data_IF_904791197994
#
_entry.id   IF_904791197994
#
_cell.length_a   1.000
_cell.length_b   1.000
_cell.length_c   1.000
_cell.angle_alpha   90.00
_cell.angle_beta   90.00
_cell.angle_gamma   90.00
#
_symmetry.space_group_name_H-M   'P 1'
#
loop_
_entity.id
_entity.type
_entity.pdbx_description
1 polymer ?
#
# COMPACT_ATOMS: atom_id res chain seq x y z
N UNK A 1 -8.14 1.58 -25.73
CA UNK A 1 -7.63 2.82 -24.88
C UNK A 1 -6.61 3.15 -25.21
N UNK A 2 -5.85 4.31 -25.24
CA UNK A 2 -4.57 5.29 -25.87
C UNK A 2 -3.61 5.14 -24.15
N UNK A 3 -2.37 4.87 -24.91
CA UNK A 3 -1.48 5.13 -23.44
C UNK A 3 -1.28 5.73 -22.48
N UNK A 4 -1.72 7.11 -23.18
CA UNK A 4 -2.30 8.22 -21.65
C UNK A 4 -3.11 7.47 -20.68
N UNK A 5 -4.23 7.16 -21.14
CA UNK A 5 -5.56 6.61 -20.56
C UNK A 5 -5.14 5.12 -19.64
N UNK A 6 -4.63 4.21 -20.34
CA UNK A 6 -3.72 3.33 -19.99
C UNK A 6 -2.95 3.92 -18.34
N UNK A 7 -2.05 4.56 -18.57
CA UNK A 7 -1.23 5.07 -17.63
C UNK A 7 -1.78 5.77 -16.34
N UNK A 8 -2.88 6.33 -16.33
CA UNK A 8 -3.72 6.90 -15.87
C UNK A 8 -4.42 6.09 -14.82
N UNK A 9 -5.12 4.84 -15.88
CA UNK A 9 -5.87 3.92 -14.99
C UNK A 9 -4.93 3.25 -14.13
N UNK A 10 -3.64 3.06 -14.44
CA UNK A 10 -2.63 2.44 -13.46
C UNK A 10 -2.08 2.87 -12.57
N UNK A 11 -2.11 4.06 -12.72
CA UNK A 11 -2.20 5.26 -11.59
C UNK A 11 -3.17 5.51 -10.61
N UNK A 12 -4.38 5.23 -10.96
CA UNK A 12 -5.77 5.38 -10.17
C UNK A 12 -6.10 4.19 -9.58
N UNK A 13 -5.41 2.85 -10.03
CA UNK A 13 -5.62 1.11 -9.69
C UNK A 13 -4.55 1.31 -8.41
N UNK A 14 -3.61 1.92 -8.06
CA UNK A 14 -2.10 1.73 -7.53
C UNK A 14 -2.60 2.73 -6.35
N UNK A 15 -2.83 3.96 -6.51
CA UNK A 15 -3.24 5.07 -5.84
C UNK A 15 -3.83 4.75 -4.18
N UNK A 16 -5.24 3.91 -4.02
CA UNK A 16 -5.02 3.38 -2.61
C UNK A 16 -4.24 2.65 -1.70
N UNK A 17 -3.54 1.68 -2.83
CA UNK A 17 -2.43 0.71 -2.00
C UNK A 17 -1.39 2.00 -1.59
N UNK A 18 -0.87 2.68 -2.25
CA UNK A 18 0.10 4.43 -1.60
C UNK A 18 -0.31 5.20 -0.78
N UNK A 19 -1.92 5.60 -0.68
CA UNK A 19 -2.54 6.52 0.31
C UNK A 19 -2.44 5.84 1.61
N UNK A 20 -3.01 4.63 1.64
CA UNK A 20 -3.17 3.59 2.50
C UNK A 20 -1.59 3.27 3.58
N UNK A 21 -0.62 3.26 2.47
CA UNK A 21 0.53 2.73 3.05
C UNK A 21 1.22 3.96 3.50
N UNK A 22 1.08 5.76 2.83
CA UNK A 22 1.36 6.67 4.09
C UNK A 22 0.97 7.15 5.11
N UNK A 23 -0.26 6.61 5.33
CA UNK A 23 -0.92 7.26 6.09
C UNK A 23 -0.72 5.68 7.50
N UNK A 24 -0.48 4.83 6.96
CA UNK A 24 0.09 3.42 8.14
C UNK A 24 1.71 3.96 8.33
N UNK A 25 2.00 4.29 7.16
CA UNK A 25 3.96 4.50 7.63
C UNK A 25 3.89 6.02 8.29
N UNK A 26 2.77 7.00 8.47
CA UNK A 26 2.85 7.73 9.54
C UNK A 26 2.51 8.03 10.75
N UNK A 27 1.63 6.88 10.83
CA UNK A 27 1.09 5.92 12.05
C UNK A 27 1.91 5.21 12.92
N UNK A 28 3.08 4.44 12.11
CA UNK A 28 4.42 3.95 12.73
C UNK A 28 5.57 4.80 13.29
N UNK A 29 5.99 5.99 11.98
CA UNK A 29 6.51 6.29 12.62
C UNK A 29 6.66 7.16 13.67
N UNK A 30 5.07 8.25 13.66
CA UNK A 30 4.68 8.70 15.05
C UNK A 30 4.89 7.98 16.47
N UNK A 31 4.89 6.54 16.54
CA UNK A 31 4.39 5.53 17.31
C UNK A 31 6.36 5.15 17.72
N UNK A 32 7.12 5.89 17.17
CA UNK A 32 8.55 5.24 17.37
C UNK A 32 8.78 3.99 17.00
N UNK A 33 8.30 2.52 16.64
CA UNK A 33 8.34 1.71 15.58
C UNK A 33 9.36 2.09 14.50
N UNK A 34 10.76 1.64 14.04
CA UNK A 34 11.32 1.31 13.08
C UNK A 34 12.94 2.09 13.51
N UNK A 35 13.32 2.00 14.69
CA UNK A 35 15.02 2.02 14.66
C UNK A 35 15.30 3.64 15.09
N UNK A 36 16.52 3.96 15.14
CA UNK A 36 17.23 5.41 15.50
C UNK A 36 17.51 5.80 13.63
N UNK A 37 16.65 5.54 12.82
CA UNK A 37 16.98 6.64 11.64
C UNK A 37 15.86 7.65 11.76
N UNK A 38 16.93 8.88 10.99
CA UNK A 38 15.93 9.63 10.73
C UNK A 38 14.41 9.75 10.42
N UNK A 39 13.76 10.20 10.89
CA UNK A 39 12.13 10.17 10.50
C UNK A 39 11.72 9.92 9.11
N UNK A 40 12.39 10.79 8.72
CA UNK A 40 12.02 11.00 7.19
C UNK A 40 12.11 9.66 6.32
N UNK A 41 13.64 9.00 6.54
CA UNK A 41 14.54 7.53 6.26
C UNK A 41 13.42 6.65 6.49
N UNK A 42 12.85 6.59 8.06
CA UNK A 42 12.33 5.81 8.28
C UNK A 42 10.76 5.70 7.82
N UNK A 43 10.07 6.61 7.55
CA UNK A 43 9.08 7.06 6.75
C UNK A 43 9.02 6.03 5.57
N UNK A 44 9.44 6.91 4.65
CA UNK A 44 9.92 5.99 3.29
C UNK A 44 10.50 4.71 3.01
N UNK A 45 10.98 4.13 4.49
CA UNK A 45 10.66 2.73 4.27
C UNK A 45 9.93 2.07 4.44
N UNK A 46 9.08 2.05 5.90
CA UNK A 46 7.48 1.79 5.83
C UNK A 46 6.50 2.57 4.92
N UNK A 47 6.76 3.27 4.03
CA UNK A 47 5.48 3.31 3.04
C UNK A 47 6.06 2.40 2.23
N UNK A 48 7.39 2.00 1.44
CA UNK A 48 7.96 1.14 0.38
C UNK A 48 7.60 -0.57 1.05
N UNK A 49 7.48 -0.53 2.54
CA UNK A 49 7.07 -1.94 2.44
C UNK A 49 5.64 -2.07 2.67
N UNK A 50 4.78 -1.25 2.81
CA UNK A 50 3.42 -1.13 2.77
C UNK A 50 2.56 -1.29 1.28
N UNK A 51 3.57 0.27 0.13
CA UNK A 51 2.90 0.07 -0.43
C UNK A 51 3.45 -0.56 -1.92
N UNK A 52 4.23 -1.80 -2.04
CA UNK A 52 4.68 -2.77 -2.84
C UNK A 52 3.77 -4.11 -2.21
N UNK A 53 3.22 -4.45 -1.34
CA UNK A 53 2.59 -5.85 -0.97
C UNK A 53 0.78 -5.21 -1.40
N UNK A 54 0.55 -3.91 -1.31
CA UNK A 54 -0.70 -3.18 -1.30
C UNK A 54 -0.90 -3.27 -2.92
N UNK A 55 0.25 -2.58 -3.81
CA UNK A 55 0.47 -2.82 -5.28
C UNK A 55 -0.34 -4.52 -5.79
N UNK A 56 0.55 -4.97 -5.12
CA UNK A 56 0.19 -6.31 -5.57
C UNK A 56 -0.64 -6.91 -5.77
N UNK A 57 -1.62 -6.58 -4.16
CA UNK A 57 -2.69 -7.27 -4.40
C UNK A 57 -4.04 -6.72 -5.11
N UNK A 58 -3.98 -5.17 -5.63
CA UNK A 58 -4.39 -4.79 -6.21
C UNK A 58 -4.36 -4.99 -7.75
N UNK A 59 -2.96 -5.54 -8.30
CA UNK A 59 -2.79 -5.96 -9.53
C UNK A 59 -3.39 -7.92 -9.23
N UNK A 60 -3.01 -8.33 -8.15
CA UNK A 60 -3.64 -10.06 -7.85
C UNK A 60 -5.06 -9.85 -8.51
N UNK A 61 -6.15 -9.16 -7.45
CA UNK A 61 -7.22 -9.26 -8.03
C UNK A 61 -7.98 -8.45 -9.05
N UNK A 62 -7.06 -7.72 -9.76
CA UNK A 62 -7.53 -7.39 -11.25
C UNK A 62 -7.29 -8.43 -11.95
N UNK A 63 -6.10 -9.02 -12.04
CA UNK A 63 -5.99 -10.59 -12.69
C UNK A 63 -7.08 -11.61 -13.00
N UNK A 64 -7.32 -11.57 -11.28
CA UNK A 64 -8.23 -12.83 -11.03
C UNK A 64 -9.41 -12.56 -11.78
N UNK A 65 -9.76 -11.09 -11.07
CA UNK A 65 -11.49 -11.28 -11.47
C UNK A 65 -12.12 -10.38 -12.21
N UNK A 66 -10.86 -10.22 -13.29
CA UNK A 66 -10.72 -9.17 -14.51
C UNK A 66 -11.75 -7.87 -14.49
N UNK A 67 -12.17 -7.44 -13.35
CA UNK A 67 -12.83 -6.36 -12.74
C UNK A 67 -12.06 -5.86 -12.16
N UNK A 68 -12.09 -3.94 -12.19
CA UNK A 68 -11.65 -3.10 -11.30
C UNK A 68 -12.53 -2.97 -10.18
N UNK A 69 -12.40 -2.40 -8.99
CA UNK A 69 -12.79 -1.82 -7.61
C UNK A 69 -13.74 -3.05 -7.26
N UNK A 70 -13.39 -3.94 -6.94
CA UNK A 70 -14.17 -5.39 -6.15
C UNK A 70 -14.06 -4.54 -4.78
N UNK A 71 -14.87 -4.86 -4.17
CA UNK A 71 -15.04 -4.96 -2.66
C UNK A 71 -14.29 -6.03 -2.02
N UNK A 72 -13.75 -7.42 -2.28
CA UNK A 72 -13.10 -7.95 -2.09
C UNK A 72 -11.34 -7.71 -2.41
N UNK A 73 -11.62 -7.28 -3.51
CA UNK A 73 -9.98 -6.62 -3.46
C UNK A 73 -9.01 -5.55 -2.75
N UNK A 74 -10.48 -4.33 -2.00
CA UNK A 74 -10.31 -3.60 -1.01
C UNK A 74 -10.00 -4.35 0.24
N UNK A 75 -10.70 -5.25 0.48
CA UNK A 75 -11.04 -5.86 1.97
C UNK A 75 -9.44 -6.20 1.98
N UNK A 76 -9.28 -7.34 0.59
CA UNK A 76 -7.67 -8.02 0.74
C UNK A 76 -6.36 -6.83 1.17
N UNK A 77 -6.96 -5.54 0.23
CA UNK A 77 -5.81 -4.72 0.11
C UNK A 77 -5.88 -4.56 1.95
N UNK A 78 -6.38 -3.50 2.58
CA UNK A 78 -7.15 -3.44 4.31
C UNK A 78 -6.38 -4.71 5.12
N UNK A 79 -6.77 -5.88 4.31
CA UNK A 79 -6.16 -6.75 5.52
C UNK A 79 -4.67 -7.30 5.42
N UNK A 80 -4.04 -7.20 4.10
CA UNK A 80 -2.58 -7.00 4.16
C UNK A 80 -1.62 -5.67 4.47
N UNK A 81 -2.17 -4.34 4.42
CA UNK A 81 -1.51 -3.41 4.75
C UNK A 81 -1.66 -3.40 6.45
N UNK A 82 -2.76 -3.45 7.10
CA UNK A 82 -2.71 -3.97 8.28
C UNK A 82 -1.63 -5.12 8.69
N UNK A 83 -2.55 -6.27 8.18
CA UNK A 83 -1.09 -7.23 8.96
C UNK A 83 -0.08 -6.67 8.56
N UNK A 84 0.76 -6.50 7.30
CA UNK A 84 2.40 -5.91 7.48
C UNK A 84 2.27 -4.83 8.50
N UNK A 85 1.70 -3.90 8.48
CA UNK A 85 1.72 -2.65 9.88
C UNK A 85 2.01 -3.22 11.15
N UNK A 86 1.17 -4.38 11.25
CA UNK A 86 0.76 -4.99 12.54
C UNK A 86 2.32 -5.36 12.73
N UNK A 87 3.02 -6.47 11.71
CA UNK A 87 3.69 -6.99 12.09
C UNK A 87 5.25 -6.27 12.29
N UNK A 88 5.18 -4.75 11.38
CA UNK A 88 6.10 -3.69 11.77
C UNK A 88 6.10 -3.09 13.01
N UNK A 89 5.16 -2.83 13.74
CA UNK A 89 5.23 -2.34 14.96
C UNK A 89 5.12 -3.22 15.66
N UNK A 90 5.72 -4.61 15.73
CA UNK A 90 5.88 -5.83 16.65
C UNK A 90 7.02 -6.29 16.52
N UNK A 91 8.09 -5.34 15.39
CA UNK A 91 9.64 -5.13 15.04
C UNK A 91 10.26 -4.27 15.74
#
# INVERSE_FOLDING_TARGET
MDAWTLAAHLVALVAPAWGMAALLATALTLRGHGGSAPGWRRWGRHVLWLALPGSAVLVAGLVLTGADGRIVTYAALVGVLGSVAAWRAGR
#
